data_IF_700775768100
#
_entry.id   IF_700775768100
#
_cell.length_a   1.000
_cell.length_b   1.000
_cell.length_c   1.000
_cell.angle_alpha   90.00
_cell.angle_beta   90.00
_cell.angle_gamma   90.00
#
_symmetry.space_group_name_H-M   'P 1'
#
loop_
_entity.id
_entity.type
_entity.pdbx_description
1 polymer ?
#
# COMPACT_ATOMS: atom_id res chain seq x y z
N UNK A 1 -40.81 18.63 9.33
CA UNK A 1 -41.21 17.91 8.76
C UNK A 1 -40.15 17.51 7.60
N UNK A 2 -39.73 16.62 8.08
CA UNK A 2 -38.95 16.04 7.53
C UNK A 2 -39.24 14.63 6.53
N UNK A 3 -39.22 14.96 4.61
CA UNK A 3 -40.22 14.21 3.83
C UNK A 3 -38.90 13.46 3.12
N UNK A 4 -38.18 12.69 4.15
CA UNK A 4 -36.95 11.71 3.72
C UNK A 4 -37.87 10.32 2.28
N UNK A 5 -37.94 10.68 1.50
CA UNK A 5 -37.66 10.12 0.12
C UNK A 5 -37.28 8.43 0.68
N UNK A 6 -37.31 7.44 0.26
CA UNK A 6 -36.60 6.19 0.65
C UNK A 6 -36.69 5.93 -1.02
N UNK A 7 -35.30 6.12 -1.74
CA UNK A 7 -35.10 5.92 -2.67
C UNK A 7 -34.51 4.51 -2.88
N UNK A 8 -35.04 3.86 -4.07
CA UNK A 8 -34.98 2.31 -4.32
C UNK A 8 -33.43 2.35 -4.21
N UNK A 9 -33.24 0.87 -3.71
CA UNK A 9 -31.80 0.05 -3.79
C UNK A 9 -31.40 0.07 -5.60
N UNK A 10 -32.26 -0.23 -6.16
CA UNK A 10 -31.86 -0.05 -7.94
C UNK A 10 -31.94 1.31 -8.80
N UNK A 11 -32.60 2.14 -7.66
CA UNK A 11 -32.06 3.78 -8.24
C UNK A 11 -31.20 3.99 -7.64
N UNK A 12 -30.66 3.86 -6.94
CA UNK A 12 -29.37 3.96 -6.65
C UNK A 12 -28.16 3.12 -7.53
N UNK A 13 -28.25 2.57 -7.37
CA UNK A 13 -27.50 1.58 -8.31
C UNK A 13 -27.70 2.32 -9.98
N UNK A 14 -28.75 2.66 -10.30
CA UNK A 14 -28.74 3.34 -11.77
C UNK A 14 -27.79 4.61 -11.45
N UNK A 15 -27.99 5.76 -10.30
CA UNK A 15 -27.48 6.27 -10.26
C UNK A 15 -25.97 6.35 -9.89
N UNK A 16 -25.20 5.06 -9.36
CA UNK A 16 -23.81 5.50 -8.92
C UNK A 16 -23.65 5.02 -10.47
N UNK A 17 -24.41 4.33 -11.07
CA UNK A 17 -23.61 3.91 -12.67
C UNK A 17 -23.41 4.84 -13.62
N UNK A 18 -24.99 6.05 -13.36
CA UNK A 18 -24.38 7.02 -14.66
C UNK A 18 -23.05 8.55 -14.35
N UNK A 19 -23.06 8.41 -12.61
CA UNK A 19 -22.11 9.02 -12.32
C UNK A 19 -20.67 8.61 -13.14
N UNK A 20 -20.43 7.10 -12.78
CA UNK A 20 -19.54 6.15 -13.04
C UNK A 20 -19.22 6.45 -14.62
N UNK A 21 -20.12 6.74 -15.44
CA UNK A 21 -19.96 6.56 -17.53
C UNK A 21 -19.92 8.35 -17.19
N UNK A 22 -20.09 9.56 -16.41
CA UNK A 22 -19.95 10.68 -16.56
C UNK A 22 -18.48 10.65 -16.27
N UNK A 23 -18.12 10.20 -15.30
CA UNK A 23 -16.81 10.83 -14.58
C UNK A 23 -15.69 10.07 -15.81
N UNK A 24 -15.90 8.41 -16.16
CA UNK A 24 -14.90 7.62 -17.23
C UNK A 24 -15.21 9.21 -18.40
N UNK A 25 -16.65 9.57 -19.09
CA UNK A 25 -15.90 10.52 -20.12
C UNK A 25 -15.37 11.95 -20.11
N UNK A 26 -15.56 12.83 -18.63
CA UNK A 26 -14.28 13.57 -18.10
C UNK A 26 -12.83 13.47 -17.81
N UNK A 27 -12.52 12.10 -17.85
CA UNK A 27 -11.41 11.92 -18.12
C UNK A 27 -10.21 12.13 -19.67
N UNK A 28 -9.50 12.82 -19.28
CA UNK A 28 -8.55 12.87 -20.31
C UNK A 28 -8.28 11.61 -20.94
N UNK A 29 -8.43 11.18 -21.80
CA UNK A 29 -7.76 9.90 -22.50
C UNK A 29 -6.24 9.86 -21.82
N UNK A 30 -6.17 8.03 -21.49
CA UNK A 30 -5.10 8.03 -20.66
C UNK A 30 -3.81 7.76 -21.66
N UNK A 31 -3.39 9.01 -21.61
CA UNK A 31 -1.83 9.20 -21.87
C UNK A 31 -1.17 7.53 -21.58
N UNK A 32 -0.84 6.40 -22.54
CA UNK A 32 -0.48 5.74 -22.16
C UNK A 32 0.99 6.18 -22.18
N UNK A 33 2.14 6.64 -21.15
CA UNK A 33 3.03 6.67 -20.53
C UNK A 33 3.54 5.43 -21.14
N UNK A 34 4.46 5.16 -22.12
CA UNK A 34 4.66 3.74 -22.74
C UNK A 34 6.35 3.91 -21.73
N UNK A 35 6.14 3.21 -20.99
CA UNK A 35 7.39 2.51 -19.80
C UNK A 35 8.63 2.31 -20.70
N UNK A 36 9.58 3.06 -20.20
CA UNK A 36 10.94 2.83 -21.30
C UNK A 36 11.44 1.62 -21.85
N UNK A 37 11.05 1.37 -22.89
CA UNK A 37 11.21 -0.42 -23.69
C UNK A 37 12.60 -0.61 -22.67
N UNK A 38 13.23 -0.64 -22.18
CA UNK A 38 14.48 -1.15 -21.33
C UNK A 38 14.05 -1.77 -19.96
N UNK A 39 12.86 -1.74 -19.71
CA UNK A 39 12.49 -1.91 -18.28
C UNK A 39 11.40 -2.99 -18.13
N UNK A 40 11.12 -3.27 -19.47
CA UNK A 40 9.94 -4.41 -20.11
C UNK A 40 10.36 -5.50 -19.58
N UNK A 41 11.57 -6.10 -20.49
CA UNK A 41 11.71 -7.24 -19.87
C UNK A 41 11.93 -8.65 -18.94
N UNK A 42 11.95 -8.03 -17.96
CA UNK A 42 12.46 -8.74 -16.49
C UNK A 42 12.08 -8.33 -15.47
N UNK A 43 10.31 -7.87 -15.93
CA UNK A 43 9.56 -7.16 -14.74
C UNK A 43 8.85 -8.70 -13.93
N UNK A 44 9.04 -9.16 -12.67
CA UNK A 44 7.84 -9.80 -12.38
C UNK A 44 7.48 -9.43 -11.25
N UNK A 45 6.52 -10.09 -10.23
CA UNK A 45 5.92 -9.86 -9.68
C UNK A 45 6.27 -10.76 -8.39
N UNK A 46 6.88 -9.74 -7.91
CA UNK A 46 7.64 -10.47 -6.26
C UNK A 46 6.16 -11.32 -5.35
N UNK A 47 6.67 -12.80 -4.91
CA UNK A 47 5.81 -13.36 -4.21
C UNK A 47 6.39 -13.46 -2.45
N UNK A 48 5.67 -12.84 -1.76
CA UNK A 48 5.37 -12.76 -0.36
C UNK A 48 6.06 -14.24 0.25
N UNK A 49 6.69 -14.70 0.77
CA UNK A 49 7.03 -15.96 1.38
C UNK A 49 6.93 -16.00 2.90
N UNK A 50 7.38 -14.81 3.71
CA UNK A 50 7.41 -14.81 4.94
C UNK A 50 6.32 -14.30 5.77
N UNK A 51 5.70 -14.96 6.14
CA UNK A 51 4.42 -15.00 6.94
C UNK A 51 4.58 -14.07 8.16
N UNK A 52 5.78 -14.02 8.63
CA UNK A 52 5.83 -13.29 9.51
C UNK A 52 6.50 -11.49 9.46
N UNK A 53 5.94 -11.05 7.64
CA UNK A 53 6.55 -9.68 8.11
C UNK A 53 5.00 -8.81 8.74
N UNK A 54 5.50 -7.81 9.02
CA UNK A 54 4.93 -6.87 10.18
C UNK A 54 4.88 -7.34 11.97
N UNK A 55 5.82 -8.61 11.55
CA UNK A 55 5.74 -8.94 13.23
C UNK A 55 6.60 -8.61 13.65
N UNK A 56 6.52 -7.85 15.12
CA UNK A 56 8.12 -7.13 15.57
C UNK A 56 7.69 -6.11 16.33
N UNK A 57 8.97 -5.26 16.66
CA UNK A 57 8.72 -3.94 17.95
C UNK A 57 8.17 -2.65 16.82
N UNK A 58 8.21 -1.61 17.76
CA UNK A 58 8.48 -0.30 17.26
C UNK A 58 9.50 -0.01 15.95
N UNK A 59 10.49 -0.33 17.09
CA UNK A 59 11.80 0.09 16.49
C UNK A 59 12.20 -0.80 14.99
N UNK A 60 12.10 -2.10 15.53
CA UNK A 60 12.06 -2.90 14.07
C UNK A 60 11.14 -2.77 13.00
N UNK A 61 10.08 -2.37 13.06
CA UNK A 61 9.32 -1.87 11.93
C UNK A 61 10.10 -0.83 11.40
N UNK A 62 10.24 0.43 12.51
CA UNK A 62 10.75 1.71 11.87
C UNK A 62 12.51 0.98 11.19
N UNK A 63 13.23 0.39 11.33
CA UNK A 63 14.35 -0.04 10.86
C UNK A 63 14.04 -0.68 9.48
N UNK A 64 12.69 -1.40 9.53
CA UNK A 64 12.80 -2.19 8.01
C UNK A 64 12.17 -1.27 7.48
N UNK A 65 11.19 -0.17 7.44
CA UNK A 65 10.80 0.80 6.89
C UNK A 65 12.05 1.88 6.35
N UNK A 66 12.93 2.02 6.81
CA UNK A 66 13.93 3.31 6.51
C UNK A 66 15.16 1.88 5.76
N UNK A 67 15.19 0.90 5.82
CA UNK A 67 16.07 0.14 4.86
C UNK A 67 15.33 0.27 3.40
N UNK A 68 14.18 -0.27 3.27
CA UNK A 68 13.17 -0.29 2.22
C UNK A 68 13.20 1.11 1.68
N UNK A 69 12.64 2.33 2.35
CA UNK A 69 13.32 3.65 1.90
C UNK A 69 14.23 4.17 1.13
N UNK A 70 15.24 3.61 2.02
CA UNK A 70 16.78 4.30 1.31
C UNK A 70 17.32 3.18 0.48
N UNK A 71 17.15 2.08 0.28
CA UNK A 71 17.06 0.95 -1.20
C UNK A 71 16.22 1.39 -2.31
N UNK A 72 14.98 1.82 -1.90
CA UNK A 72 14.11 2.68 -2.95
C UNK A 72 15.15 4.01 -3.81
N UNK A 73 14.82 4.97 -2.62
CA UNK A 73 16.30 6.08 -3.30
C UNK A 73 17.63 5.50 -4.32
N UNK A 74 18.30 4.71 -3.75
CA UNK A 74 19.34 4.02 -4.51
C UNK A 74 19.08 3.37 -6.09
N UNK A 75 18.11 2.66 -5.98
CA UNK A 75 17.56 1.99 -6.87
C UNK A 75 16.98 3.40 -8.08
N UNK A 76 16.11 4.42 -7.55
CA UNK A 76 16.12 5.43 -8.41
C UNK A 76 17.03 5.80 -9.07
N UNK A 77 18.01 6.40 -7.92
CA UNK A 77 19.36 6.90 -8.63
C UNK A 77 20.12 6.47 -9.88
N UNK A 78 20.30 4.88 -9.49
CA UNK A 78 20.68 4.24 -10.36
C UNK A 78 20.11 3.46 -11.19
N UNK A 79 18.45 4.12 -11.71
CA UNK A 79 17.43 3.54 -12.51
C UNK A 79 17.77 2.33 -13.06
N UNK A 80 17.78 1.51 -12.38
CA UNK A 80 18.10 -0.06 -12.22
C UNK A 80 16.48 -0.99 -11.67
N UNK A 81 16.22 -1.66 -11.99
CA UNK A 81 15.32 -3.08 -10.82
C UNK A 81 15.76 -3.33 -9.68
N UNK A 82 15.01 -4.00 -8.35
CA UNK A 82 15.85 -4.33 -7.61
C UNK A 82 15.78 -6.19 -7.66
N UNK A 83 16.75 -6.33 -7.11
CA UNK A 83 17.24 -7.52 -7.46
C UNK A 83 16.63 -8.78 -6.24
N UNK A 84 16.28 -10.42 -6.15
CA UNK A 84 15.79 -10.53 -5.77
C UNK A 84 15.84 -10.22 -4.36
N UNK A 85 17.22 -10.23 -3.60
CA UNK A 85 17.54 -9.96 -2.54
C UNK A 85 17.13 -8.70 -1.90
N UNK A 86 17.17 -7.87 -2.89
CA UNK A 86 16.49 -6.18 -2.63
C UNK A 86 15.24 -6.00 -2.39
N UNK A 87 14.35 -6.94 -3.46
CA UNK A 87 13.04 -7.12 -3.46
C UNK A 87 12.11 -7.57 -1.81
N UNK A 88 13.13 -8.33 -1.43
CA UNK A 88 12.97 -9.14 0.28
C UNK A 88 13.17 -8.05 1.00
N UNK A 89 13.92 -7.12 0.91
CA UNK A 89 14.41 -5.86 1.81
C UNK A 89 12.96 -5.08 1.71
N UNK A 90 12.35 -4.60 0.32
CA UNK A 90 11.26 -3.53 -0.32
C UNK A 90 9.88 -4.36 0.96
N UNK A 91 10.27 -5.62 0.80
CA UNK A 91 8.77 -6.37 1.27
C UNK A 91 8.66 -6.06 2.70
N UNK A 92 9.35 -6.18 3.35
CA UNK A 92 9.38 -5.26 4.86
C UNK A 92 9.16 -3.90 5.21
N UNK A 93 8.50 -3.38 3.98
CA UNK A 93 7.99 -1.86 4.39
C UNK A 93 6.83 -2.47 5.21
N UNK A 94 6.18 -1.80 6.00
CA UNK A 94 5.14 -2.19 6.82
C UNK A 94 4.39 -0.81 7.32
N UNK A 95 4.79 0.44 6.59
CA UNK A 95 4.08 1.45 6.67
C UNK A 95 4.73 2.24 8.29
N UNK A 96 3.54 3.26 8.11
CA UNK A 96 4.07 4.42 9.66
C UNK A 96 2.91 4.07 10.66
N UNK A 97 2.10 3.20 10.49
CA UNK A 97 1.08 2.79 11.18
C UNK A 97 1.02 2.56 12.24
N UNK A 98 1.28 3.48 13.53
CA UNK A 98 1.69 3.22 14.97
C UNK A 98 2.91 3.69 15.32
N UNK A 99 3.70 4.26 14.62
CA UNK A 99 4.51 4.53 14.34
C UNK A 99 5.06 6.60 14.93
N UNK A 100 4.11 7.10 15.03
CA UNK A 100 3.54 8.45 15.98
C UNK A 100 5.16 8.59 16.93
N UNK A 101 5.43 7.92 16.94
CA UNK A 101 6.83 8.00 18.39
C UNK A 101 7.82 8.92 17.84
N UNK A 102 8.33 8.19 16.56
CA UNK A 102 9.48 8.46 15.35
C UNK A 102 9.28 9.74 14.60
N UNK A 103 8.16 10.37 15.13
CA UNK A 103 7.70 11.41 14.25
C UNK A 103 7.86 12.84 15.56
N UNK A 104 7.93 13.11 16.98
CA UNK A 104 7.83 13.37 17.56
C UNK A 104 9.29 13.78 18.41
N UNK A 105 9.90 15.14 18.09
CA UNK A 105 11.39 15.48 18.08
C UNK A 105 11.54 15.54 19.66
N UNK A 106 10.40 15.47 20.56
CA UNK A 106 10.39 15.73 22.05
C UNK A 106 10.75 14.33 22.78
N UNK A 107 10.38 13.33 22.09
CA UNK A 107 10.90 11.89 22.45
C UNK A 107 11.71 11.52 22.72
N UNK A 108 12.88 11.37 23.99
CA UNK A 108 14.39 10.86 23.81
C UNK A 108 14.63 9.66 23.89
N UNK A 109 13.79 9.02 23.69
CA UNK A 109 13.28 7.26 23.64
C UNK A 109 13.84 6.84 21.83
N UNK A 110 13.03 8.30 21.73
CA UNK A 110 12.79 7.98 19.46
C UNK A 110 14.28 9.41 19.15
N UNK A 111 14.86 9.87 19.88
CA UNK A 111 15.49 11.08 19.10
C UNK A 111 16.60 10.53 18.12
N UNK A 112 17.06 9.50 18.12
CA UNK A 112 18.45 8.98 17.24
C UNK A 112 17.29 8.67 15.75
N UNK A 113 16.49 7.53 15.70
CA UNK A 113 15.07 7.36 14.60
C UNK A 113 14.31 8.91 14.20
N UNK A 114 14.25 9.59 14.88
CA UNK A 114 13.52 11.17 14.65
C UNK A 114 14.63 11.98 13.54
N UNK A 115 16.03 11.75 14.13
CA UNK A 115 17.16 12.78 13.47
C UNK A 115 17.21 11.71 12.16
N UNK A 116 17.25 10.15 11.80
CA UNK A 116 17.45 9.36 11.00
C UNK A 116 16.23 9.87 9.98
N UNK A 117 14.92 9.72 10.15
CA UNK A 117 13.68 9.91 9.16
C UNK A 117 13.63 11.39 8.63
N UNK A 118 14.10 12.26 9.72
CA UNK A 118 14.34 14.19 8.98
C UNK A 118 15.71 14.39 8.54
N UNK A 119 16.66 13.22 8.31
CA UNK A 119 17.44 13.45 7.41
C UNK A 119 17.46 12.55 6.12
N UNK A 120 16.67 11.45 6.19
CA UNK A 120 16.84 10.61 4.99
C UNK A 120 15.37 10.65 4.24
N UNK A 121 14.52 11.56 3.99
CA UNK A 121 13.30 12.01 3.87
C UNK A 121 13.15 13.66 3.36
N UNK A 122 12.49 13.78 2.34
CA UNK A 122 12.07 14.94 2.10
C UNK A 122 11.08 15.57 2.81
N UNK A 123 11.06 16.81 2.79
CA UNK A 123 9.88 17.67 3.43
C UNK A 123 8.48 16.95 2.97
N UNK A 124 8.23 16.75 1.62
CA UNK A 124 6.94 15.76 1.17
C UNK A 124 6.95 14.59 1.96
N UNK A 125 7.89 13.76 1.63
CA UNK A 125 7.99 11.85 1.89
C UNK A 125 7.97 12.25 3.36
N UNK A 126 8.37 13.31 4.36
CA UNK A 126 8.34 13.22 6.19
C UNK A 126 6.68 13.74 6.26
N UNK A 127 6.46 14.91 5.55
CA UNK A 127 4.21 14.89 6.21
C UNK A 127 3.79 14.05 5.76
N UNK A 128 3.86 13.06 4.12
CA UNK A 128 3.22 12.35 3.71
C UNK A 128 3.02 11.03 4.67
N UNK A 129 4.42 10.49 5.05
CA UNK A 129 4.54 9.91 6.18
C UNK A 129 4.11 9.96 7.39
N UNK A 130 4.09 11.17 7.91
CA UNK A 130 3.51 11.82 9.14
C UNK A 130 2.20 11.26 9.49
N UNK A 131 1.49 11.89 8.57
CA UNK A 131 0.04 11.74 8.15
C UNK A 131 -0.47 10.26 8.11
N UNK A 132 0.15 9.58 7.25
CA UNK A 132 -0.18 8.03 7.59
C UNK A 132 0.00 7.47 9.10
N UNK A 133 0.81 7.89 9.77
CA UNK A 133 0.73 7.23 10.93
C UNK A 133 -0.76 6.73 11.51
N UNK A 134 -1.26 7.40 11.28
CA UNK A 134 -2.71 7.33 12.02
C UNK A 134 -3.85 6.01 11.28
N UNK A 135 -3.52 5.93 9.82
CA UNK A 135 -4.37 5.13 9.01
C UNK A 135 -3.31 4.32 8.11
N UNK A 136 -2.19 3.96 8.15
CA UNK A 136 -1.50 3.07 7.52
C UNK A 136 -1.42 2.31 7.91
N UNK A 137 -2.12 1.43 8.36
CA UNK A 137 -2.28 0.15 8.96
C UNK A 137 -2.13 -1.20 8.07
N UNK A 138 -1.64 -1.89 7.79
CA UNK A 138 -1.36 -2.68 6.95
C UNK A 138 -2.09 -4.75 7.24
N UNK A 139 -2.83 -5.07 7.12
CA UNK A 139 -3.30 -6.23 7.20
C UNK A 139 -2.70 -7.64 7.02
N UNK A 140 -2.09 -8.11 8.25
CA UNK A 140 -1.11 -8.96 8.25
C UNK A 140 -1.29 -10.29 7.39
N UNK A 141 -0.55 -11.09 6.95
CA UNK A 141 -0.54 -11.84 6.25
C UNK A 141 -1.44 -13.04 6.49
N UNK A 142 -1.63 -13.63 7.88
CA UNK A 142 -1.91 -14.51 8.70
C UNK A 142 -3.53 -14.53 8.44
N UNK A 143 -3.89 -13.06 9.08
CA UNK A 143 -5.52 -12.67 8.51
C UNK A 143 -5.89 -12.39 6.55
N UNK A 144 -5.00 -12.35 6.20
CA UNK A 144 -5.50 -12.63 4.44
C UNK A 144 -5.23 -13.93 4.35
N UNK A 145 -4.46 -15.20 4.46
CA UNK A 145 -4.61 -16.29 4.23
C UNK A 145 -5.76 -16.76 4.66
N UNK A 146 -6.60 -16.26 6.19
CA UNK A 146 -7.92 -16.79 6.71
C UNK A 146 -8.62 -16.49 5.71
N UNK A 147 -8.63 -15.34 5.26
CA UNK A 147 -9.83 -14.82 4.28
C UNK A 147 -9.89 -15.83 3.37
N UNK A 148 -8.85 -15.79 2.91
CA UNK A 148 -8.88 -17.28 1.11
C UNK A 148 -9.27 -18.03 1.72
N UNK A 149 -9.18 -18.90 2.78
CA UNK A 149 -9.36 -20.31 3.28
C UNK A 149 -10.74 -20.29 3.72
N UNK A 150 -11.58 -18.69 3.74
CA UNK A 150 -12.87 -18.67 3.87
C UNK A 150 -13.49 -18.56 2.86
N UNK A 151 -13.09 -18.10 1.52
CA UNK A 151 -13.48 -18.21 0.23
C UNK A 151 -13.47 -19.79 -0.09
N UNK A 152 -12.40 -20.07 -0.51
CA UNK A 152 -12.16 -21.99 -0.89
C UNK A 152 -13.07 -22.71 -0.13
N UNK A 153 -13.58 -22.65 1.45
CA UNK A 153 -14.86 -23.59 1.89
C UNK A 153 -15.88 -22.95 1.72
N UNK A 154 -16.39 -21.40 1.31
CA UNK A 154 -17.58 -20.54 0.47
C UNK A 154 -17.42 -21.54 -1.40
N UNK A 155 -16.46 -22.62 -1.74
CA UNK A 155 -16.78 -23.06 -3.25
C UNK A 155 -16.41 -21.76 -4.17
N UNK A 156 -15.95 -20.76 -3.89
CA UNK A 156 -15.31 -19.57 -4.52
C UNK A 156 -14.18 -19.92 -5.21
N UNK A 157 -14.07 -20.92 -6.43
CA UNK A 157 -12.89 -21.22 -7.50
C UNK A 157 -12.47 -20.08 -8.29
N UNK A 158 -13.60 -18.86 -8.60
CA UNK A 158 -13.07 -18.05 -9.61
C UNK A 158 -13.98 -16.64 -9.62
N UNK A 159 -13.53 -15.68 -9.81
CA UNK A 159 -14.51 -14.56 -9.92
C UNK A 159 -13.63 -13.58 -10.01
N UNK A 160 -14.46 -12.16 -9.82
CA UNK A 160 -13.62 -10.97 -9.52
C UNK A 160 -14.33 -10.17 -8.23
N UNK A 161 -12.84 -10.02 -8.21
CA UNK A 161 -12.56 -9.62 -6.75
C UNK A 161 -12.88 -8.12 -6.22
N UNK A 162 -13.53 -7.51 -5.63
CA UNK A 162 -13.33 -6.26 -5.24
C UNK A 162 -12.89 -5.69 -4.30
N UNK A 163 -11.81 -5.14 -3.83
CA UNK A 163 -11.28 -4.46 -2.74
C UNK A 163 -11.94 -3.17 -2.59
N UNK A 164 -12.22 -3.17 -1.72
CA UNK A 164 -12.88 -1.72 -1.44
C UNK A 164 -11.40 -0.25 -0.57
N UNK A 165 -11.06 -0.96 -0.47
CA UNK A 165 -10.36 -0.19 1.23
C UNK A 165 -8.91 -0.80 0.75
N UNK A 166 -7.69 -0.97 -0.48
CA UNK A 166 -6.83 -1.47 -0.90
C UNK A 166 -5.70 -0.55 -0.39
N UNK A 167 -5.46 -0.83 1.04
CA UNK A 167 -4.38 -0.16 2.18
C UNK A 167 -3.03 -0.73 1.78
N UNK A 168 -2.62 -1.92 1.49
CA UNK A 168 -1.48 -2.35 0.91
C UNK A 168 -1.69 -2.88 -0.30
N UNK A 169 -1.01 -2.39 -1.36
CA UNK A 169 -1.07 -3.82 -2.43
C UNK A 169 0.15 -4.85 -2.85
N UNK A 170 1.01 -4.92 -1.56
CA UNK A 170 1.85 -5.83 -1.52
C UNK A 170 0.84 -7.45 -0.98
N UNK A 171 -0.42 -6.98 -0.58
CA UNK A 171 -1.03 -8.73 -0.60
C UNK A 171 -1.88 -8.47 -1.60
N UNK A 172 -2.12 -8.23 -2.38
CA UNK A 172 -2.88 -8.24 -3.50
C UNK A 172 -2.68 -9.67 -4.43
N UNK A 173 -3.49 -10.72 -4.33
CA UNK A 173 -3.34 -11.77 -5.61
C UNK A 173 -2.73 -11.51 -6.38
N UNK A 174 -1.93 -12.29 -7.16
CA UNK A 174 -1.28 -12.12 -8.32
C UNK A 174 -2.47 -12.05 -8.83
N UNK A 175 -3.04 -11.11 -10.15
CA UNK A 175 -3.88 -11.26 -11.38
C UNK A 175 -3.82 -12.78 -12.19
N UNK A 176 -4.59 -13.11 -12.15
CA UNK A 176 -4.75 -14.37 -13.14
C UNK A 176 -4.11 -14.24 -14.64
#
# INVERSE_FOLDING_TARGET
NSTGFPINRVEKIGYIRSLLEQAKAELPPEEKTEAPAALSADRHNFRITDDTLGVGGSKEKFRNNMAAINLLHELEIENRLATPEEQEILSRYVGWGGLSMAFDEHNAAWADEFKELYASLSPEEYNAAMESTLTAFYTPPVVIKAMYEVLDRLGFSQGNILEPSCGCLLYTSPSP
#
